data_IF_638891904901
#
_entry.id   IF_638891904901
#
_cell.length_a   1.000
_cell.length_b   1.000
_cell.length_c   1.000
_cell.angle_alpha   90.00
_cell.angle_beta   90.00
_cell.angle_gamma   90.00
#
_symmetry.space_group_name_H-M   'P 1'
#
loop_
_entity.id
_entity.type
_entity.pdbx_description
1 polymer ?
#
# COMPACT_ATOMS: atom_id res chain seq x y z
N UNK A 1 54.73 -46.63 25.24
CA UNK A 1 54.18 -48.12 24.38
C UNK A 1 53.41 -47.60 23.35
N UNK A 2 54.35 -47.06 22.01
CA UNK A 2 54.13 -47.98 20.71
C UNK A 2 52.90 -49.19 20.42
N UNK A 3 52.63 -48.02 19.12
CA UNK A 3 51.96 -49.42 18.21
C UNK A 3 50.68 -48.57 17.72
N UNK A 4 50.41 -48.47 15.94
CA UNK A 4 50.81 -48.75 14.88
C UNK A 4 50.02 -48.17 13.83
N UNK A 5 50.62 -48.08 12.72
CA UNK A 5 49.90 -47.41 11.73
C UNK A 5 49.71 -48.70 10.84
N UNK A 6 48.38 -48.69 10.44
CA UNK A 6 47.95 -49.18 9.43
C UNK A 6 47.13 -48.65 8.21
N UNK A 7 47.91 -47.99 6.99
CA UNK A 7 47.37 -47.59 5.55
C UNK A 7 46.47 -49.04 4.77
N UNK A 8 45.55 -48.32 4.30
CA UNK A 8 44.54 -49.40 3.49
C UNK A 8 43.70 -48.45 2.22
N UNK A 9 45.43 -48.67 1.28
CA UNK A 9 45.03 -47.73 -0.20
C UNK A 9 43.63 -48.54 -0.75
N UNK A 10 42.53 -48.02 -1.05
CA UNK A 10 41.64 -48.20 -2.23
C UNK A 10 41.65 -47.43 -3.50
N UNK A 11 42.11 -47.83 -4.24
CA UNK A 11 41.81 -47.76 -5.64
C UNK A 11 40.10 -47.71 -5.58
N UNK A 12 39.08 -46.65 -5.96
CA UNK A 12 37.74 -46.91 -6.42
C UNK A 12 38.07 -46.24 -7.83
N UNK A 13 37.51 -46.80 -8.70
CA UNK A 13 37.51 -46.40 -10.06
C UNK A 13 35.94 -45.86 -10.05
N UNK A 14 35.73 -45.06 -10.33
CA UNK A 14 34.45 -44.13 -11.05
C UNK A 14 33.86 -44.36 -12.07
N UNK A 15 32.45 -44.80 -12.50
CA UNK A 15 32.23 -44.37 -13.60
C UNK A 15 31.61 -43.11 -13.86
N UNK A 16 31.99 -42.80 -15.13
CA UNK A 16 31.56 -41.87 -16.03
C UNK A 16 30.34 -41.49 -16.49
N UNK A 17 29.70 -40.33 -15.63
CA UNK A 17 28.20 -40.24 -15.33
C UNK A 17 28.37 -39.56 -16.82
N UNK A 18 27.63 -39.94 -17.49
CA UNK A 18 27.43 -38.73 -18.80
C UNK A 18 26.43 -38.29 -18.65
N UNK A 19 26.74 -36.65 -18.03
CA UNK A 19 25.49 -35.46 -18.29
C UNK A 19 25.00 -35.41 -19.62
N UNK A 20 23.98 -35.71 -19.56
CA UNK A 20 22.82 -35.10 -21.01
C UNK A 20 22.83 -33.85 -20.27
N UNK A 21 22.90 -32.85 -20.99
CA UNK A 21 22.49 -31.67 -21.10
C UNK A 21 20.59 -31.19 -21.61
N UNK A 22 20.00 -31.86 -21.18
CA UNK A 22 18.79 -30.84 -21.28
C UNK A 22 18.91 -29.68 -21.61
N UNK A 23 18.85 -29.49 -23.03
CA UNK A 23 18.86 -28.08 -23.87
C UNK A 23 17.37 -27.60 -23.23
N UNK A 24 17.20 -26.32 -22.39
CA UNK A 24 15.53 -25.35 -21.85
C UNK A 24 15.52 -25.03 -23.14
N UNK A 25 13.90 -25.92 -23.94
CA UNK A 25 13.51 -24.97 -25.00
C UNK A 25 12.88 -23.49 -24.14
N UNK A 26 13.46 -22.37 -24.82
CA UNK A 26 12.84 -21.28 -25.26
C UNK A 26 11.69 -20.98 -25.01
N UNK A 27 10.99 -19.90 -23.60
CA UNK A 27 9.92 -20.13 -23.70
C UNK A 27 8.75 -19.60 -24.98
N UNK A 28 8.18 -20.25 -25.73
CA UNK A 28 7.40 -19.74 -26.66
C UNK A 28 6.70 -18.51 -26.54
N UNK A 29 7.14 -17.60 -27.55
CA UNK A 29 6.94 -16.26 -27.77
C UNK A 29 5.75 -16.13 -28.35
N UNK A 30 4.32 -16.20 -28.23
CA UNK A 30 3.35 -15.87 -28.52
C UNK A 30 3.14 -14.40 -28.98
N UNK A 31 3.47 -13.88 -30.12
CA UNK A 31 3.22 -12.63 -31.15
C UNK A 31 1.74 -12.54 -31.38
N UNK A 32 1.06 -11.35 -31.21
CA UNK A 32 -0.06 -11.36 -31.17
C UNK A 32 0.22 -9.65 -32.33
N UNK A 33 -0.59 -9.60 -33.06
CA UNK A 33 -0.55 -8.74 -34.17
C UNK A 33 -1.85 -7.96 -34.36
N UNK A 34 -1.71 -6.52 -34.29
CA UNK A 34 -2.83 -5.78 -34.50
C UNK A 34 -2.53 -4.83 -35.42
N UNK A 35 -4.17 -4.11 -36.04
CA UNK A 35 -3.82 -3.03 -37.23
C UNK A 35 -4.58 -2.08 -36.29
N UNK A 36 -3.52 -0.88 -36.04
CA UNK A 36 -4.15 0.22 -36.19
C UNK A 36 -4.24 1.32 -36.96
N UNK A 37 -5.77 1.97 -37.65
CA UNK A 37 -5.62 2.94 -38.18
C UNK A 37 -6.37 4.22 -37.78
N UNK A 38 -5.65 5.25 -37.67
CA UNK A 38 -6.07 6.38 -37.38
C UNK A 38 -6.89 7.27 -38.49
N UNK A 39 -8.12 7.79 -38.30
CA UNK A 39 -8.64 8.60 -39.25
C UNK A 39 -8.23 10.06 -38.62
N UNK A 40 -7.98 11.04 -39.03
CA UNK A 40 -7.46 12.66 -38.73
C UNK A 40 -8.63 13.83 -39.93
N UNK A 41 -9.47 14.41 -38.85
CA UNK A 41 -9.99 15.23 -39.48
C UNK A 41 -9.88 16.54 -38.90
N UNK A 42 -9.70 17.66 -39.64
CA UNK A 42 -9.59 18.89 -39.43
C UNK A 42 -11.08 19.37 -38.81
N UNK A 43 -11.10 20.43 -38.25
CA UNK A 43 -12.39 20.47 -37.56
C UNK A 43 -12.50 22.07 -37.63
N UNK A 44 -13.04 22.96 -38.56
CA UNK A 44 -12.98 23.95 -38.67
C UNK A 44 -13.01 24.70 -40.17
N UNK A 45 -13.47 26.02 -40.60
CA UNK A 45 -13.13 26.63 -41.78
C UNK A 45 -11.49 27.57 -41.24
N UNK A 46 -10.37 26.90 -41.83
CA UNK A 46 -9.05 27.07 -41.32
C UNK A 46 -8.34 28.12 -42.06
N UNK A 47 -8.85 29.17 -42.32
CA UNK A 47 -8.13 30.39 -43.39
C UNK A 47 -6.22 30.79 -42.87
N UNK A 48 -5.81 30.54 -41.62
CA UNK A 48 -5.05 31.20 -41.38
C UNK A 48 -4.34 30.12 -40.05
N UNK A 49 -4.67 28.90 -39.83
CA UNK A 49 -3.77 27.87 -38.97
C UNK A 49 -3.84 27.92 -37.85
N UNK A 50 -4.12 29.00 -36.99
CA UNK A 50 -3.81 29.18 -35.84
C UNK A 50 -4.81 28.45 -34.61
N UNK A 51 -6.00 27.93 -34.97
CA UNK A 51 -6.63 27.51 -34.01
C UNK A 51 -8.08 26.24 -34.66
N UNK A 52 -6.62 25.11 -35.75
CA UNK A 52 -7.41 24.06 -36.00
C UNK A 52 -6.87 22.91 -35.36
N UNK A 53 -8.96 22.17 -34.56
CA UNK A 53 -8.77 21.54 -33.94
C UNK A 53 -8.38 20.08 -34.73
N UNK A 54 -7.47 19.17 -34.25
CA UNK A 54 -7.37 17.93 -35.52
C UNK A 54 -8.17 16.83 -34.42
N UNK A 55 -9.69 16.49 -34.58
CA UNK A 55 -9.80 15.56 -34.29
C UNK A 55 -9.62 14.12 -35.23
N UNK A 56 -9.13 13.30 -34.19
CA UNK A 56 -8.68 11.85 -34.60
C UNK A 56 -10.02 10.85 -34.05
N UNK A 57 -10.10 9.91 -35.06
CA UNK A 57 -10.35 8.58 -34.66
C UNK A 57 -9.73 7.22 -34.88
N UNK A 58 -9.29 6.56 -33.99
CA UNK A 58 -9.10 5.55 -33.84
C UNK A 58 -9.97 4.01 -34.23
N UNK A 59 -9.81 2.47 -34.96
CA UNK A 59 -9.79 1.82 -35.02
C UNK A 59 -8.85 0.77 -35.26
N UNK A 60 -9.25 -0.15 -34.18
CA UNK A 60 -7.87 -1.48 -33.91
C UNK A 60 -8.18 -2.66 -34.17
N UNK A 61 -7.69 -3.64 -34.68
CA UNK A 61 -8.45 -4.62 -34.98
C UNK A 61 -7.41 -5.77 -35.06
N UNK A 62 -7.42 -6.81 -34.38
CA UNK A 62 -6.23 -7.94 -34.24
C UNK A 62 -6.27 -8.68 -35.66
N UNK A 63 -5.26 -9.59 -36.01
CA UNK A 63 -4.62 -10.51 -36.90
C UNK A 63 -5.60 -11.80 -36.24
N UNK A 64 -6.38 -12.76 -36.91
CA UNK A 64 -6.56 -13.61 -36.47
C UNK A 64 -5.18 -14.70 -36.62
N UNK A 65 -5.21 -15.53 -35.38
CA UNK A 65 -3.81 -16.49 -35.47
C UNK A 65 -3.30 -17.38 -36.74
N UNK A 66 -4.30 -17.67 -37.90
CA UNK A 66 -4.71 -18.31 -39.00
C UNK A 66 -3.92 -16.91 -40.27
N UNK A 67 -3.59 -15.96 -39.51
CA UNK A 67 -3.11 -14.86 -39.94
C UNK A 67 -1.81 -14.51 -40.32
N UNK A 68 -1.24 -15.05 -39.25
CA UNK A 68 0.25 -14.67 -38.51
C UNK A 68 1.27 -13.93 -39.51
N UNK A 69 1.54 -15.60 -40.17
CA UNK A 69 2.59 -15.70 -41.47
C UNK A 69 2.58 -14.80 -42.43
N UNK A 70 0.84 -14.18 -42.84
CA UNK A 70 0.57 -13.15 -43.72
C UNK A 70 1.14 -11.37 -42.65
N UNK A 71 0.71 -11.71 -41.79
CA UNK A 71 1.16 -10.15 -40.80
C UNK A 71 2.92 -10.62 -40.58
N UNK A 72 3.33 -11.57 -40.61
CA UNK A 72 4.90 -10.99 -40.18
C UNK A 72 5.17 -10.90 -41.39
N UNK A 73 4.96 -11.41 -42.98
CA UNK A 73 5.37 -10.54 -43.92
C UNK A 73 5.09 -9.42 -44.80
N UNK A 74 3.71 -9.17 -44.42
CA UNK A 74 3.29 -7.88 -43.86
C UNK A 74 4.23 -6.67 -43.40
N UNK A 75 4.81 -6.80 -42.14
CA UNK A 75 5.38 -5.98 -41.37
C UNK A 75 7.22 -6.10 -41.99
N UNK A 76 7.62 -7.12 -42.67
CA UNK A 76 8.82 -7.47 -43.32
C UNK A 76 9.04 -6.72 -44.26
N UNK A 77 8.05 -6.87 -44.76
CA UNK A 77 7.80 -5.77 -46.57
C UNK A 77 7.69 -4.20 -46.14
N UNK A 78 7.00 -3.76 -45.06
CA UNK A 78 6.83 -2.24 -44.43
C UNK A 78 8.14 -1.91 -44.14
N UNK A 79 8.67 -2.54 -43.32
CA UNK A 79 10.34 -2.54 -42.82
C UNK A 79 11.01 -1.91 -44.03
N UNK A 80 11.37 -2.96 -44.61
CA UNK A 80 11.97 -3.17 -45.34
C UNK A 80 11.98 -1.84 -46.55
N UNK A 81 10.99 -1.21 -46.76
CA UNK A 81 10.33 0.15 -47.29
C UNK A 81 10.81 1.42 -46.86
N UNK A 82 10.43 0.75 -45.50
CA UNK A 82 10.98 2.57 -44.34
C UNK A 82 12.27 2.52 -44.88
N UNK A 83 12.92 1.59 -44.81
CA UNK A 83 14.74 1.39 -44.41
C UNK A 83 15.19 1.93 -45.81
N UNK A 84 14.92 1.45 -46.76
CA UNK A 84 14.91 1.76 -48.44
C UNK A 84 14.79 3.35 -48.82
N UNK A 85 13.66 3.72 -47.85
CA UNK A 85 13.56 5.20 -47.82
C UNK A 85 13.93 5.63 -46.45
N UNK A 86 15.18 5.67 -46.00
CA UNK A 86 15.63 6.39 -45.16
C UNK A 86 15.41 7.03 -43.45
N UNK A 87 13.57 5.90 -43.54
CA UNK A 87 13.50 5.94 -42.76
C UNK A 87 13.52 5.92 -41.42
N UNK A 88 13.02 5.65 -39.94
CA UNK A 88 12.77 4.72 -39.14
C UNK A 88 12.20 3.64 -39.08
N UNK A 89 11.99 2.68 -38.48
CA UNK A 89 11.19 1.55 -38.74
C UNK A 89 9.81 1.97 -37.73
N UNK A 90 10.12 2.63 -36.84
CA UNK A 90 9.21 3.25 -35.66
C UNK A 90 9.40 4.94 -35.81
N UNK A 91 8.09 5.28 -36.30
CA UNK A 91 8.01 6.63 -36.44
C UNK A 91 7.66 7.75 -35.23
N UNK A 92 8.82 8.30 -35.16
CA UNK A 92 8.65 9.73 -33.53
C UNK A 92 7.31 9.99 -33.37
N UNK A 93 6.11 9.89 -34.45
CA UNK A 93 4.74 10.47 -34.59
C UNK A 93 3.93 9.07 -34.09
N UNK A 94 4.29 7.89 -33.77
CA UNK A 94 3.57 6.99 -33.79
C UNK A 94 3.14 7.27 -32.19
N UNK A 95 1.67 6.75 -32.23
CA UNK A 95 0.55 7.20 -31.05
C UNK A 95 1.55 5.73 -29.75
N UNK A 96 1.68 6.85 -28.78
CA UNK A 96 2.06 5.87 -27.52
C UNK A 96 1.07 5.43 -27.09
N UNK A 97 0.86 4.36 -26.95
CA UNK A 97 0.06 3.52 -25.57
C UNK A 97 0.60 3.62 -24.34
N UNK A 98 -0.49 4.20 -23.80
CA UNK A 98 -0.12 3.90 -22.36
C UNK A 98 -0.74 2.80 -22.01
N UNK A 99 0.32 1.86 -21.23
CA UNK A 99 0.33 0.88 -20.86
C UNK A 99 -0.87 1.09 -19.74
N UNK A 100 -1.63 0.99 -20.02
CA UNK A 100 -3.32 1.17 -19.62
C UNK A 100 -3.68 -0.42 -18.83
N UNK A 101 -3.25 -0.60 -18.25
CA UNK A 101 -3.22 -1.75 -16.85
C UNK A 101 -3.21 -0.53 -16.23
N UNK A 102 -3.85 -0.38 -15.00
CA UNK A 102 -3.85 -0.13 -13.79
C UNK A 102 -1.68 -1.13 -13.52
N UNK A 103 -1.52 -0.69 -12.92
CA UNK A 103 0.23 -0.82 -12.81
C UNK A 103 -0.31 -2.03 -11.62
N UNK A 104 0.12 -2.89 -12.53
CA UNK A 104 -0.19 -4.53 -11.84
C UNK A 104 0.82 -3.94 -10.53
N UNK A 105 0.51 -4.23 -9.47
CA UNK A 105 1.45 -4.12 -8.03
C UNK A 105 2.11 -5.80 -8.55
N UNK A 106 3.40 -5.24 -8.03
CA UNK A 106 4.40 -6.17 -8.27
C UNK A 106 3.98 -7.48 -7.27
N UNK A 107 3.47 -7.72 -6.83
CA UNK A 107 3.21 -8.34 -5.90
C UNK A 107 1.18 -8.95 -5.73
N UNK A 108 1.01 -9.79 -5.41
CA UNK A 108 -0.15 -10.08 -5.49
C UNK A 108 -0.58 -9.72 -4.26
N UNK A 109 -1.70 -9.09 -3.45
CA UNK A 109 -2.62 -8.44 -2.28
C UNK A 109 -2.97 -9.57 -1.77
N UNK A 110 -3.42 -10.57 -2.07
CA UNK A 110 -4.06 -11.65 -1.62
C UNK A 110 -3.41 -13.01 -0.59
N UNK A 111 -2.07 -13.30 -1.45
CA UNK A 111 -0.94 -13.48 -1.00
C UNK A 111 -0.47 -13.34 0.50
N UNK A 112 -0.76 -12.15 0.43
CA UNK A 112 0.60 -11.50 2.03
C UNK A 112 -0.27 -12.06 2.72
N UNK A 113 0.91 -12.06 3.63
CA UNK A 113 0.78 -13.09 5.04
C UNK A 113 0.00 -11.76 5.86
N UNK A 114 -1.15 -11.96 6.80
CA UNK A 114 -1.53 -11.35 7.54
C UNK A 114 -1.17 -10.91 8.43
N UNK A 115 -0.50 -9.68 9.07
CA UNK A 115 0.52 -9.15 9.76
C UNK A 115 -0.25 -9.51 11.02
N UNK A 116 0.27 -9.10 12.06
CA UNK A 116 0.34 -8.60 13.34
C UNK A 116 -0.55 -7.42 13.67
N UNK A 117 -1.11 -7.25 14.85
CA UNK A 117 -1.58 -6.00 14.98
C UNK A 117 -0.69 -4.50 15.09
N UNK A 118 0.27 -5.07 15.56
CA UNK A 118 1.40 -4.13 16.00
C UNK A 118 1.94 -4.06 14.94
N UNK A 119 1.99 -3.94 13.51
CA UNK A 119 2.70 -3.95 12.52
C UNK A 119 1.29 -2.86 11.63
N UNK A 120 0.72 -2.49 12.05
CA UNK A 120 -0.55 -1.08 11.87
C UNK A 120 0.35 0.23 12.11
N UNK A 121 1.27 0.18 13.22
CA UNK A 121 1.56 0.91 13.56
C UNK A 121 3.09 1.31 13.03
N UNK A 122 3.53 0.78 12.42
CA UNK A 122 5.03 0.67 11.90
C UNK A 122 4.82 2.19 10.68
N UNK A 123 5.88 2.69 11.10
CA UNK A 123 6.16 4.29 9.62
C UNK A 123 5.19 5.47 10.20
N UNK A 124 4.27 5.46 11.00
CA UNK A 124 3.60 6.14 11.45
C UNK A 124 4.52 7.55 12.17
N UNK A 125 4.55 8.76 11.35
CA UNK A 125 5.35 10.11 11.68
C UNK A 125 4.36 10.86 12.33
N UNK A 126 2.84 10.64 11.97
CA UNK A 126 2.13 11.85 12.70
C UNK A 126 0.47 10.82 13.08
N UNK A 127 -0.32 11.88 14.13
CA UNK A 127 -1.10 11.52 14.26
C UNK A 127 -2.36 12.64 14.76
N UNK A 128 -3.78 12.27 14.39
CA UNK A 128 -4.57 12.74 15.19
C UNK A 128 -5.50 13.10 16.40
N UNK A 129 -5.90 13.19 17.36
CA UNK A 129 -6.89 13.12 18.19
C UNK A 129 -7.45 14.93 18.82
N UNK A 130 -8.27 14.17 19.26
CA UNK A 130 -9.54 15.65 19.97
C UNK A 130 -9.99 14.76 20.55
N UNK A 131 -9.63 15.17 22.19
CA UNK A 131 -10.21 14.98 23.57
C UNK A 131 -11.05 16.00 23.75
N UNK A 132 -10.77 17.27 23.30
CA UNK A 132 -11.02 18.76 24.57
C UNK A 132 -12.40 18.89 24.57
N UNK A 133 -13.56 17.94 23.83
CA UNK A 133 -15.29 18.12 24.09
C UNK A 133 -15.68 16.59 24.63
N UNK A 134 -14.36 15.87 25.13
CA UNK A 134 -14.78 15.20 26.21
C UNK A 134 -15.91 15.01 26.97
N UNK A 135 -16.61 14.87 27.59
CA UNK A 135 -17.55 14.93 28.89
C UNK A 135 -17.00 14.45 29.63
N UNK A 136 -16.79 15.38 30.98
CA UNK A 136 -16.37 15.02 32.89
C UNK A 136 -17.01 13.80 32.77
N UNK A 137 -16.58 13.12 34.09
CA UNK A 137 -17.36 11.96 34.98
C UNK A 137 -18.63 13.21 35.81
N UNK A 138 -19.28 12.78 36.31
CA UNK A 138 -19.81 13.11 37.52
C UNK A 138 -19.23 13.71 38.42
N UNK A 139 -19.38 15.14 39.12
CA UNK A 139 -18.10 15.86 40.69
C UNK A 139 -16.94 16.27 39.89
N UNK A 140 -16.41 15.58 38.31
CA UNK A 140 -15.09 16.47 38.21
C UNK A 140 -15.06 17.96 38.18
N UNK A 141 -14.17 18.33 39.01
CA UNK A 141 -13.75 19.85 38.98
C UNK A 141 -12.89 20.21 37.70
N UNK A 142 -13.08 21.17 37.07
CA UNK A 142 -12.02 21.70 36.10
C UNK A 142 -12.53 21.23 34.55
N UNK A 143 -11.76 21.22 34.05
CA UNK A 143 -11.87 21.19 32.17
C UNK A 143 -11.29 19.80 32.09
N UNK A 144 -12.18 18.80 31.91
CA UNK A 144 -11.85 17.53 32.17
C UNK A 144 -11.29 17.04 30.53
N UNK A 145 -11.92 17.40 29.20
CA UNK A 145 -11.49 17.45 27.93
C UNK A 145 -10.47 17.94 27.38
N UNK A 146 -10.07 19.48 28.19
CA UNK A 146 -9.32 20.28 27.63
C UNK A 146 -7.80 19.81 28.67
N UNK A 147 -7.87 19.11 29.48
CA UNK A 147 -6.55 18.73 30.47
C UNK A 147 -6.02 17.77 29.76
N UNK A 148 -7.39 16.48 29.20
CA UNK A 148 -6.68 15.19 28.41
C UNK A 148 -6.32 15.32 27.79
N UNK A 149 -6.75 16.98 26.19
CA UNK A 149 -5.82 17.01 25.21
C UNK A 149 -4.37 17.36 25.68
N UNK A 150 -4.07 18.50 26.44
CA UNK A 150 -3.11 18.80 26.72
C UNK A 150 -1.99 17.75 27.47
N UNK A 151 -2.62 16.52 28.20
CA UNK A 151 -1.68 15.75 28.28
C UNK A 151 -1.68 14.30 27.16
N UNK A 152 -2.74 14.21 26.72
CA UNK A 152 -2.02 13.47 25.56
C UNK A 152 -1.28 14.29 24.75
N UNK A 153 -1.13 15.47 24.33
CA UNK A 153 -0.15 16.38 22.85
C UNK A 153 1.18 16.22 23.75
N UNK A 154 1.08 16.19 25.66
CA UNK A 154 2.35 16.45 25.96
C UNK A 154 3.58 15.16 26.06
N UNK A 155 2.39 13.84 26.16
CA UNK A 155 3.53 12.42 25.66
C UNK A 155 3.60 12.35 24.80
N UNK A 156 2.54 12.71 23.40
CA UNK A 156 3.08 12.08 22.29
C UNK A 156 4.23 12.97 21.64
N UNK A 157 4.19 13.88 22.10
CA UNK A 157 5.52 15.29 21.71
C UNK A 157 6.44 14.75 22.63
N UNK A 158 6.86 13.76 23.72
CA UNK A 158 7.88 14.30 24.29
C UNK A 158 8.53 12.28 23.43
N UNK A 159 7.42 11.61 23.32
CA UNK A 159 7.93 10.28 22.50
C UNK A 159 8.13 10.73 21.32
N UNK A 160 8.40 11.52 20.37
CA UNK A 160 8.86 12.21 19.14
C UNK A 160 7.93 11.70 18.35
N UNK A 161 6.25 11.16 18.90
CA UNK A 161 5.54 11.45 17.42
C UNK A 161 4.55 12.55 17.24
N UNK A 162 4.37 13.20 15.76
CA UNK A 162 4.06 14.48 15.77
C UNK A 162 2.22 14.29 15.86
N UNK A 163 1.77 15.18 17.01
CA UNK A 163 0.32 15.98 17.12
C UNK A 163 0.08 16.56 15.91
N UNK A 164 -0.80 16.34 14.90
CA UNK A 164 -1.87 17.36 13.67
C UNK A 164 -3.00 17.77 14.57
N UNK A 165 -3.39 18.81 13.70
CA UNK A 165 -4.59 19.40 13.82
C UNK A 165 -5.62 19.13 12.87
N UNK A 166 -7.03 19.41 13.02
CA UNK A 166 -7.98 18.74 12.09
C UNK A 166 -8.08 19.27 10.30
N UNK A 167 -7.15 20.78 10.32
CA UNK A 167 -6.81 21.35 9.19
C UNK A 167 -6.07 20.58 8.27
N UNK A 168 -4.88 19.98 8.92
CA UNK A 168 -4.09 19.23 8.53
C UNK A 168 -4.39 17.93 7.92
N UNK A 169 -5.08 17.26 8.64
CA UNK A 169 -5.50 16.16 8.17
C UNK A 169 -5.89 16.48 6.53
N UNK A 170 -7.06 17.08 6.34
CA UNK A 170 -7.67 17.57 4.93
C UNK A 170 -6.52 17.41 4.22
N UNK A 171 -5.49 18.47 4.69
CA UNK A 171 -4.49 18.74 3.19
C UNK A 171 -3.48 17.62 3.29
N UNK A 172 -3.20 16.28 4.40
CA UNK A 172 -2.21 15.67 4.18
C UNK A 172 -2.86 14.25 3.93
N UNK A 173 -3.71 13.18 2.95
CA UNK A 173 -3.99 12.06 2.95
C UNK A 173 -3.39 11.05 3.91
N UNK A 174 -3.86 10.15 4.12
CA UNK A 174 -3.18 9.06 5.01
C UNK A 174 -2.59 9.08 6.48
N UNK A 175 -2.78 10.38 6.93
CA UNK A 175 -2.76 10.73 8.66
C UNK A 175 -3.57 9.81 9.33
N UNK A 176 -3.01 8.93 10.26
CA UNK A 176 -4.11 8.15 11.31
C UNK A 176 -4.90 8.81 12.44
N UNK A 177 -6.21 8.78 12.58
CA UNK A 177 -6.66 9.12 13.61
C UNK A 177 -6.72 8.67 14.82
N UNK A 178 -6.58 8.61 16.28
CA UNK A 178 -6.90 8.19 17.18
C UNK A 178 -8.10 8.72 18.10
N UNK A 179 -9.18 7.83 17.65
CA UNK A 179 -10.67 7.64 18.27
C UNK A 179 -10.55 7.49 19.75
N UNK A 180 -10.91 8.23 20.61
CA UNK A 180 -11.57 7.98 22.48
C UNK A 180 -12.75 8.18 22.44
N UNK A 181 -13.15 6.84 22.89
CA UNK A 181 -14.60 7.35 23.34
C UNK A 181 -14.70 6.68 24.73
N UNK A 182 -15.47 7.29 25.49
CA UNK A 182 -15.36 7.32 26.91
C UNK A 182 -16.81 7.60 27.64
N UNK A 183 -17.49 6.55 28.60
CA UNK A 183 -18.87 6.32 29.38
C UNK A 183 -18.00 6.43 30.49
N UNK A 184 -18.78 7.84 31.30
CA UNK A 184 -18.23 7.76 32.37
C UNK A 184 -19.29 6.74 33.42
N UNK A 185 -18.40 6.80 34.96
CA UNK A 185 -19.53 5.45 35.72
C UNK A 185 -20.71 6.54 36.13
N UNK A 186 -21.95 5.67 36.34
CA UNK A 186 -23.19 5.89 36.26
C UNK A 186 -23.28 5.58 37.78
N UNK A 187 -23.60 6.83 38.67
CA UNK A 187 -24.11 6.17 39.93
C UNK A 187 -25.37 5.84 40.37
N UNK A 188 -26.19 6.23 39.84
CA UNK A 188 -27.69 5.77 40.10
C UNK A 188 -27.66 3.93 39.25
N UNK A 189 -26.97 3.61 38.38
CA UNK A 189 -27.75 2.59 37.61
C UNK A 189 -26.16 1.43 38.00
N UNK A 190 -24.97 2.25 38.76
CA UNK A 190 -23.79 1.52 39.53
C UNK A 190 -23.12 0.78 38.58
N UNK A 191 -22.78 1.50 36.88
CA UNK A 191 -22.33 0.75 36.02
C UNK A 191 -21.11 1.88 36.19
N UNK A 192 -19.78 0.84 36.20
CA UNK A 192 -18.47 1.61 36.36
C UNK A 192 -18.37 2.00 34.71
N UNK A 193 -17.31 3.48 35.10
CA UNK A 193 -16.98 4.08 33.85
C UNK A 193 -16.37 2.94 32.47
N UNK A 194 -16.23 2.93 31.44
CA UNK A 194 -15.53 2.59 30.44
C UNK A 194 -14.86 3.27 29.31
N UNK A 195 -13.72 2.99 28.62
CA UNK A 195 -12.89 3.61 27.97
C UNK A 195 -12.62 2.70 26.75
N UNK A 196 -12.91 2.93 24.99
CA UNK A 196 -12.24 2.57 24.14
C UNK A 196 -11.41 3.18 23.19
N UNK A 197 -10.39 2.58 22.70
CA UNK A 197 -10.17 3.75 21.72
C UNK A 197 -9.66 2.54 20.45
N UNK A 198 -9.41 3.66 19.31
CA UNK A 198 -9.38 2.71 18.21
C UNK A 198 -8.37 4.08 17.14
N UNK A 199 -7.29 3.36 16.60
CA UNK A 199 -6.65 3.50 15.44
C UNK A 199 -7.10 3.86 14.14
N UNK A 200 -7.75 4.44 13.51
CA UNK A 200 -8.35 4.60 12.28
C UNK A 200 -7.67 4.73 11.23
N UNK A 201 -7.60 4.64 10.43
CA UNK A 201 -6.37 4.62 9.02
C UNK A 201 -7.36 4.18 7.84
N UNK A 202 -6.66 4.59 6.54
CA UNK A 202 -7.11 4.15 5.34
C UNK A 202 -6.54 2.94 4.89
N UNK A 203 -7.38 1.90 4.49
CA UNK A 203 -7.07 0.79 3.74
C UNK A 203 -7.61 0.57 3.00
N UNK A 204 -6.70 -0.31 2.23
CA UNK A 204 -7.21 -0.95 0.57
C UNK A 204 -8.12 -2.30 0.59
N UNK A 205 -8.86 -2.89 0.05
CA UNK A 205 -9.08 -3.66 0.30
C UNK A 205 -8.22 -4.96 -0.73
N UNK A 206 -7.92 -6.30 -0.56
CA UNK A 206 -7.07 -7.11 -1.27
C UNK A 206 -7.95 -7.22 -2.53
N UNK A 207 -9.49 -7.93 -2.06
CA UNK A 207 -10.16 -8.20 -3.37
C UNK A 207 -10.49 -7.15 -4.72
N UNK A 208 -10.55 -5.87 -4.02
CA UNK A 208 -10.43 -4.78 -4.68
C UNK A 208 -9.52 -3.61 -4.41
N UNK A 209 -8.38 -3.58 -5.03
CA UNK A 209 -7.46 -2.43 -4.74
C UNK A 209 -7.87 -0.88 -4.73
N UNK A 210 -9.01 -0.81 -5.52
CA UNK A 210 -9.77 0.42 -5.94
C UNK A 210 -10.68 0.87 -4.64
N UNK A 211 -10.78 -0.25 -4.24
CA UNK A 211 -11.61 0.39 -3.06
C UNK A 211 -11.05 0.94 -1.75
N UNK A 212 -11.30 1.78 -1.31
CA UNK A 212 -10.24 2.68 -0.49
C UNK A 212 -11.74 2.68 0.90
N UNK A 213 -11.23 2.18 2.14
CA UNK A 213 -11.81 2.21 3.31
C UNK A 213 -11.65 3.23 4.41
N UNK A 214 -11.71 3.49 5.34
CA UNK A 214 -11.17 4.01 6.97
C UNK A 214 -11.83 2.89 8.02
N UNK A 215 -10.97 2.15 8.55
CA UNK A 215 -10.96 1.49 9.20
C UNK A 215 -10.13 0.78 10.09
N UNK A 216 -10.24 0.97 11.77
CA UNK A 216 -9.92 0.64 13.17
C UNK A 216 -8.76 -0.86 12.58
N UNK A 217 -7.49 -0.05 12.67
CA UNK A 217 -6.02 -0.94 12.76
C UNK A 217 -5.21 -0.84 14.01
N UNK A 218 -5.83 -0.20 15.32
CA UNK A 218 -5.39 -0.39 16.41
C UNK A 218 -6.43 -0.20 17.55
N UNK A 219 -6.64 -0.91 18.90
CA UNK A 219 -7.43 -0.82 19.52
C UNK A 219 -7.03 -1.38 20.73
N UNK A 220 -8.03 -0.41 21.86
CA UNK A 220 -7.46 -0.68 23.09
C UNK A 220 -8.92 -0.15 23.97
N UNK A 221 -9.03 -1.14 25.03
CA UNK A 221 -10.37 -0.74 26.28
C UNK A 221 -9.59 -0.57 27.44
N UNK A 222 -10.31 0.48 28.19
CA UNK A 222 -9.54 0.65 29.58
C UNK A 222 -10.83 0.25 30.15
N UNK A 223 -10.56 0.11 31.84
CA UNK A 223 -12.35 0.33 32.80
C UNK A 223 -11.39 0.43 34.21
N UNK A 224 -12.16 0.05 35.18
CA UNK A 224 -11.78 -0.44 36.57
C UNK A 224 -10.35 -1.08 36.51
N UNK A 225 -9.90 -1.09 37.27
CA UNK A 225 -8.41 -2.35 37.13
C UNK A 225 -8.08 -2.26 38.27
N UNK A 226 -7.79 -4.07 38.84
CA UNK A 226 -7.78 -4.71 40.24
C UNK A 226 -5.83 -3.96 40.48
N UNK A 227 -5.35 -3.55 39.44
CA UNK A 227 -3.93 -3.48 39.43
C UNK A 227 -3.83 -1.82 39.22
N UNK A 228 -4.65 -1.15 39.03
CA UNK A 228 -4.84 0.35 39.72
C UNK A 228 -6.48 0.63 40.78
N UNK A 229 -6.34 0.39 41.64
CA UNK A 229 -7.47 0.32 42.21
C UNK A 229 -7.55 1.78 42.73
N UNK A 230 -7.08 2.80 42.81
CA UNK A 230 -7.30 3.93 43.10
C UNK A 230 -7.52 5.00 41.71
N UNK A 231 -6.91 4.40 40.48
CA UNK A 231 -7.21 5.27 39.32
C UNK A 231 -8.51 5.24 38.97
N UNK A 232 -8.73 6.64 38.57
CA UNK A 232 -9.72 7.45 38.22
C UNK A 232 -9.65 7.42 36.77
N UNK A 233 -10.83 7.95 36.00
CA UNK A 233 -11.87 7.81 34.89
C UNK A 233 -10.80 8.36 33.91
N UNK A 234 -9.73 9.71 34.43
CA UNK A 234 -8.80 10.13 34.13
C UNK A 234 -7.33 9.90 33.30
N UNK A 235 -7.49 8.94 34.53
CA UNK A 235 -5.97 8.01 34.09
C UNK A 235 -6.24 6.82 33.38
N UNK A 236 -7.47 6.48 33.67
CA UNK A 236 -8.10 5.24 32.42
C UNK A 236 -7.78 5.93 31.08
N UNK A 237 -8.02 7.12 30.95
CA UNK A 237 -7.98 7.57 29.50
C UNK A 237 -6.38 7.66 29.41
N UNK A 238 -5.82 8.23 30.56
CA UNK A 238 -4.22 8.73 29.67
C UNK A 238 -3.59 7.13 29.96
N UNK A 239 -3.98 6.13 30.41
CA UNK A 239 -3.32 4.43 29.87
C UNK A 239 -3.63 3.87 28.64
N UNK A 240 -4.44 4.44 28.04
CA UNK A 240 -5.19 4.63 26.07
C UNK A 240 -3.31 5.12 25.71
N UNK A 241 -3.08 6.51 25.96
CA UNK A 241 -1.94 7.11 25.50
C UNK A 241 -1.38 6.27 25.60
N UNK A 242 -0.48 5.91 27.02
CA UNK A 242 0.60 4.79 27.11
C UNK A 242 0.46 3.69 26.15
N UNK A 243 -0.27 3.34 26.31
CA UNK A 243 -0.50 2.35 25.37
C UNK A 243 -0.31 2.33 24.37
N UNK A 244 -1.06 3.76 23.68
CA UNK A 244 -0.70 3.51 22.20
C UNK A 244 0.82 3.87 21.84
N UNK A 245 1.87 4.77 22.89
CA UNK A 245 2.83 5.10 22.43
C UNK A 245 3.92 3.67 22.79
N UNK A 246 3.33 2.94 24.04
CA UNK A 246 4.11 1.99 23.95
C UNK A 246 4.20 1.07 22.95
N UNK A 247 3.18 0.74 22.48
CA UNK A 247 2.59 -0.62 20.88
C UNK A 247 3.92 0.44 19.86
N UNK A 248 3.35 1.36 19.78
CA UNK A 248 4.11 2.65 18.93
C UNK A 248 5.51 2.51 18.95
N UNK A 249 6.40 2.88 19.76
CA UNK A 249 7.66 2.40 20.19
C UNK A 249 8.22 1.22 19.48
N UNK A 250 7.54 0.14 20.53
CA UNK A 250 7.91 -1.60 20.08
C UNK A 250 7.73 -1.56 18.44
N UNK A 251 6.91 -1.38 17.64
CA UNK A 251 6.56 -1.26 16.45
C UNK A 251 7.59 -0.98 15.43
N UNK A 252 8.51 0.34 15.81
CA UNK A 252 9.15 1.58 15.28
C UNK A 252 10.49 1.13 15.61
N UNK A 253 11.26 0.36 16.71
CA UNK A 253 12.21 -0.39 17.27
C UNK A 253 13.60 -0.37 16.06
N UNK A 254 13.06 -0.52 14.82
CA UNK A 254 13.61 -1.95 13.83
C UNK A 254 13.60 -1.39 12.52
#
# INVERSE_FOLDING_TARGET
>A
MRGFYRSFGGAMCFPAVLLLLAGAAAPDTLDRFWLLWEKRAEQGDCPSGRDCSVRRNFSVRPFQEADRDAALQLFTLLERKAISAGQQPDSPDAPRFCKGGAQALDFDPELLRLSNKLEALRGIRAVHFDLSRLRAPDGYAGEFGPSLQAEFERRFRAAGLQVVSEEKIQKEPGVPILNVYFSPTNLETGCHYSVFAALSQTVLLTRDIRTKLRAGTWARSEGPSDEFPEATEFDAILRIADAFLRDWVKANAH
#
